data_IF_769146302932
#
_entry.id   IF_769146302932
#
_cell.length_a   1.000
_cell.length_b   1.000
_cell.length_c   1.000
_cell.angle_alpha   90.00
_cell.angle_beta   90.00
_cell.angle_gamma   90.00
#
_symmetry.space_group_name_H-M   'P 1'
#
loop_
_entity.id
_entity.type
_entity.pdbx_description
1 polymer ?
#
# COMPACT_ATOMS: atom_id res chain seq x y z
N UNK A 1 66.10 11.86 -37.57
CA UNK A 1 66.25 12.90 -36.83
C UNK A 1 65.39 13.75 -35.99
N UNK A 2 65.20 13.94 -34.90
CA UNK A 2 63.82 14.78 -34.28
C UNK A 2 62.66 14.09 -34.09
N UNK A 3 61.89 14.09 -32.72
CA UNK A 3 62.26 14.78 -31.64
C UNK A 3 62.32 14.28 -30.38
N UNK A 4 62.54 14.26 -29.45
CA UNK A 4 61.78 14.07 -27.56
C UNK A 4 60.86 14.72 -27.33
N UNK A 5 60.22 14.77 -26.25
CA UNK A 5 60.15 14.94 -25.09
C UNK A 5 58.86 15.16 -24.39
N UNK A 6 58.60 14.24 -23.61
CA UNK A 6 57.77 15.04 -22.07
C UNK A 6 56.55 14.81 -21.88
N UNK A 7 55.81 14.12 -20.61
CA UNK A 7 54.69 14.18 -20.04
C UNK A 7 54.68 15.62 -18.73
N UNK A 8 53.72 16.01 -18.70
CA UNK A 8 53.37 15.85 -16.82
C UNK A 8 51.91 15.56 -16.86
N UNK A 9 51.84 14.57 -16.02
CA UNK A 9 51.58 15.53 -14.32
C UNK A 9 50.63 15.84 -13.49
N UNK A 10 49.30 15.24 -13.21
CA UNK A 10 48.68 15.75 -12.17
C UNK A 10 48.29 16.82 -11.81
N UNK A 11 46.91 17.00 -11.69
CA UNK A 11 46.38 18.20 -10.19
C UNK A 11 44.93 17.56 -10.31
N UNK A 12 44.51 16.70 -9.14
CA UNK A 12 42.90 16.39 -9.00
C UNK A 12 43.03 17.54 -7.28
N UNK A 13 41.83 18.40 -7.20
CA UNK A 13 41.70 19.44 -6.49
C UNK A 13 40.14 19.06 -6.18
N UNK A 14 40.23 18.96 -4.48
CA UNK A 14 39.42 18.96 -3.68
C UNK A 14 38.37 19.48 -3.51
N UNK A 15 37.26 19.30 -2.68
CA UNK A 15 36.45 19.63 -1.94
C UNK A 15 35.90 21.22 -1.89
N UNK A 16 34.81 22.05 -1.88
CA UNK A 16 33.93 22.94 -1.77
C UNK A 16 32.70 23.12 -1.01
N UNK A 17 32.01 22.86 0.25
CA UNK A 17 31.37 22.89 0.84
C UNK A 17 30.97 24.48 0.39
N UNK A 18 29.77 24.55 -0.15
CA UNK A 18 29.35 26.14 0.55
C UNK A 18 27.73 25.89 1.11
N UNK A 19 28.10 26.69 2.09
CA UNK A 19 26.32 26.90 3.12
C UNK A 19 26.42 28.60 2.97
N UNK A 20 25.06 29.07 3.58
CA UNK A 20 24.58 30.17 2.97
C UNK A 20 23.31 30.50 2.11
N UNK A 21 22.54 30.90 2.40
CA UNK A 21 21.76 31.16 3.40
C UNK A 21 19.95 31.37 3.29
N UNK A 22 19.16 31.00 4.43
CA UNK A 22 17.65 30.92 4.89
C UNK A 22 17.12 32.62 4.62
N UNK A 23 16.11 32.44 3.95
CA UNK A 23 15.58 33.69 3.49
C UNK A 23 14.01 33.53 4.05
N UNK A 24 13.05 34.02 4.63
CA UNK A 24 11.85 33.58 4.51
C UNK A 24 10.57 33.79 3.76
N UNK A 25 9.53 33.66 3.43
CA UNK A 25 8.27 32.98 3.79
C UNK A 25 7.37 32.49 3.02
N UNK A 26 5.80 31.59 3.26
CA UNK A 26 5.26 32.17 4.20
C UNK A 26 4.47 30.62 4.48
N UNK A 27 3.86 30.99 6.15
CA UNK A 27 3.09 30.25 6.70
C UNK A 27 1.92 29.26 6.08
N UNK A 28 1.72 27.90 6.60
CA UNK A 28 0.22 27.71 7.02
C UNK A 28 -0.21 26.88 5.86
N UNK A 29 0.12 25.47 6.18
CA UNK A 29 -0.57 24.21 5.40
C UNK A 29 0.50 22.97 6.48
N UNK A 30 -0.33 22.68 7.03
CA UNK A 30 0.37 21.22 7.91
C UNK A 30 -0.38 20.44 7.45
N UNK A 31 0.31 20.35 5.94
CA UNK A 31 1.16 18.72 5.65
C UNK A 31 1.18 17.62 6.75
N UNK A 32 0.02 17.10 7.17
CA UNK A 32 0.17 15.73 8.32
C UNK A 32 1.08 14.65 7.03
N UNK A 33 2.63 14.85 6.98
CA UNK A 33 3.64 14.31 6.19
C UNK A 33 3.69 13.40 7.61
N UNK A 34 3.17 12.13 7.59
CA UNK A 34 3.50 11.24 8.48
C UNK A 34 4.96 10.58 8.06
N UNK A 35 5.89 11.26 8.79
CA UNK A 35 7.27 10.87 9.21
C UNK A 35 7.88 9.55 9.22
N UNK A 36 7.78 8.34 8.38
CA UNK A 36 7.69 6.46 8.36
C UNK A 36 9.35 6.89 8.93
N UNK A 37 10.16 7.56 9.46
CA UNK A 37 11.40 7.64 9.97
C UNK A 37 11.79 6.80 11.03
N UNK A 38 10.61 6.65 11.90
CA UNK A 38 10.76 5.74 13.31
C UNK A 38 9.77 4.61 13.40
N UNK A 39 9.73 3.97 12.52
CA UNK A 39 9.43 2.75 12.56
C UNK A 39 10.48 1.66 13.13
N UNK A 40 11.19 1.06 13.52
CA UNK A 40 11.68 -0.15 13.44
C UNK A 40 11.20 -1.74 13.21
N UNK A 41 11.40 -1.81 11.65
CA UNK A 41 11.05 -3.06 10.98
C UNK A 41 12.06 -3.97 11.10
N UNK A 42 12.77 -4.40 12.58
CA UNK A 42 13.35 -5.23 11.95
C UNK A 42 12.61 -6.56 12.82
N UNK A 43 11.46 -6.18 13.45
CA UNK A 43 9.90 -7.20 14.05
C UNK A 43 9.02 -7.92 12.58
N UNK A 44 9.03 -6.86 11.95
CA UNK A 44 8.53 -7.08 10.49
C UNK A 44 8.94 -8.53 9.87
N UNK A 45 10.09 -8.28 9.90
CA UNK A 45 11.36 -9.51 9.29
C UNK A 45 11.38 -10.62 10.08
N UNK A 46 11.06 -10.38 11.59
CA UNK A 46 11.13 -11.88 12.31
C UNK A 46 9.84 -12.37 12.93
N UNK A 47 8.87 -11.85 11.98
CA UNK A 47 7.74 -12.66 12.33
C UNK A 47 7.39 -14.03 11.41
N UNK A 48 7.80 -15.16 11.99
CA UNK A 48 7.41 -15.98 11.26
C UNK A 48 6.31 -16.96 11.50
N UNK A 49 5.68 -17.45 10.22
CA UNK A 49 4.28 -17.77 10.38
C UNK A 49 4.62 -19.62 10.91
N UNK A 50 5.76 -20.06 10.75
CA UNK A 50 6.06 -21.33 11.11
C UNK A 50 5.69 -21.12 12.83
N UNK A 51 5.96 -19.93 13.23
CA UNK A 51 6.42 -20.30 15.00
C UNK A 51 5.17 -19.64 15.79
N UNK A 52 4.45 -20.66 16.74
CA UNK A 52 3.44 -20.69 17.14
C UNK A 52 3.10 -19.32 18.21
N UNK A 53 4.08 -18.59 18.28
CA UNK A 53 4.63 -17.35 19.33
C UNK A 53 3.95 -16.18 18.75
N UNK A 54 4.37 -16.08 17.26
CA UNK A 54 3.63 -15.40 16.36
C UNK A 54 2.51 -15.00 16.16
N UNK A 55 1.91 -16.68 15.08
CA UNK A 55 0.53 -17.13 15.59
C UNK A 55 -0.35 -16.82 16.91
N UNK A 56 -0.02 -16.99 17.60
CA UNK A 56 -0.64 -16.16 18.92
C UNK A 56 -0.73 -15.20 18.91
N UNK A 57 0.32 -13.91 18.42
CA UNK A 57 -0.01 -12.38 18.46
C UNK A 57 -0.58 -11.87 17.35
N UNK A 58 -0.68 -12.82 16.57
CA UNK A 58 -1.94 -12.61 15.45
C UNK A 58 -3.18 -13.04 15.70
N UNK A 59 -3.18 -13.81 16.18
CA UNK A 59 -4.54 -14.36 16.97
C UNK A 59 -5.12 -13.41 17.65
N UNK A 60 -4.26 -13.11 19.01
CA UNK A 60 -4.60 -12.29 20.20
C UNK A 60 -5.14 -10.86 19.26
N UNK A 61 -4.87 -10.28 18.13
CA UNK A 61 -4.60 -8.68 17.53
C UNK A 61 -6.14 -8.94 16.87
N UNK A 62 -6.86 -10.33 16.18
CA UNK A 62 -7.50 -10.64 15.45
C UNK A 62 -8.90 -11.01 16.49
N UNK A 63 -8.84 -11.71 17.80
CA UNK A 63 -9.55 -11.92 18.92
C UNK A 63 -9.83 -10.99 19.67
N UNK A 64 -8.77 -10.29 20.03
CA UNK A 64 -9.16 -8.51 20.71
C UNK A 64 -9.97 -7.61 20.23
N UNK A 65 -10.89 -8.22 18.68
CA UNK A 65 -12.22 -7.62 18.58
C UNK A 65 -13.31 -8.04 19.03
N UNK A 66 -13.37 -9.03 19.93
CA UNK A 66 -14.44 -9.98 19.50
C UNK A 66 -14.85 -10.15 21.42
N UNK A 67 -14.26 -9.31 22.50
CA UNK A 67 -14.40 -9.27 23.92
C UNK A 67 -14.83 -8.22 24.50
N UNK A 68 -16.44 -7.85 23.58
CA UNK A 68 -16.98 -6.70 24.84
C UNK A 68 -18.35 -7.79 24.82
N UNK A 69 -18.32 -8.77 25.38
CA UNK A 69 -19.93 -9.33 25.37
C UNK A 69 -19.38 -11.20 26.28
N UNK A 70 -19.59 -11.13 27.41
CA UNK A 70 -19.50 -12.00 28.36
C UNK A 70 -18.21 -13.23 28.33
N UNK A 71 -17.88 -13.57 29.48
CA UNK A 71 -18.14 -13.50 30.64
C UNK A 71 -16.40 -13.58 31.45
N UNK A 72 -16.19 -12.69 32.60
CA UNK A 72 -16.53 -13.81 34.01
C UNK A 72 -16.73 -12.69 35.06
N UNK A 73 -17.83 -12.73 35.53
CA UNK A 73 -17.56 -11.76 36.96
C UNK A 73 -16.81 -12.72 37.37
N UNK A 74 -15.60 -12.52 38.40
CA UNK A 74 -15.45 -12.39 39.92
C UNK A 74 -13.63 -12.13 40.26
N UNK A 75 -14.15 -11.47 41.23
CA UNK A 75 -12.26 -10.98 41.98
C UNK A 75 -11.79 -9.74 41.74
N UNK A 76 -12.05 -9.05 42.38
CA UNK A 76 -11.18 -8.04 42.90
C UNK A 76 -11.22 -6.30 42.31
N UNK A 77 -11.08 -5.65 43.58
CA UNK A 77 -10.67 -4.03 43.73
C UNK A 77 -10.48 -3.19 42.61
N UNK A 78 -11.91 -2.08 42.79
CA UNK A 78 -11.38 -0.57 42.70
C UNK A 78 -9.99 -0.22 42.28
N UNK A 79 -10.25 -0.15 40.82
CA UNK A 79 -9.19 0.68 39.78
C UNK A 79 -10.16 2.13 39.71
N UNK A 80 -9.37 2.99 39.66
CA UNK A 80 -10.40 4.38 39.22
C UNK A 80 -10.93 4.27 37.73
N UNK A 81 -12.07 4.64 37.39
CA UNK A 81 -12.57 4.95 36.11
C UNK A 81 -11.00 5.48 34.74
N UNK A 82 -10.61 5.76 35.31
CA UNK A 82 -9.87 7.04 34.27
C UNK A 82 -8.21 6.17 34.02
N UNK A 83 -7.58 4.87 35.01
CA UNK A 83 -6.65 3.78 34.52
C UNK A 83 -7.57 2.80 33.11
N UNK A 84 -8.26 2.90 33.45
CA UNK A 84 -8.98 1.95 32.35
C UNK A 84 -9.27 2.26 31.29
N UNK A 85 -9.39 3.43 30.83
CA UNK A 85 -9.41 4.06 29.30
C UNK A 85 -8.28 4.53 28.96
N UNK A 86 -7.29 4.70 29.52
CA UNK A 86 -5.81 4.77 28.87
C UNK A 86 -5.36 3.38 28.39
N UNK A 87 -5.33 2.44 29.69
CA UNK A 87 -5.11 0.91 29.31
C UNK A 87 -5.74 0.18 27.96
N UNK A 88 -7.00 1.03 27.94
CA UNK A 88 -8.08 0.37 26.87
C UNK A 88 -7.13 0.86 24.99
N UNK A 89 -7.15 2.56 25.50
CA UNK A 89 -6.55 2.96 24.31
C UNK A 89 -5.14 2.66 23.96
N UNK A 90 -4.58 2.37 24.90
CA UNK A 90 -2.90 1.96 24.89
C UNK A 90 -3.06 0.60 23.73
N UNK A 91 -4.19 0.05 24.43
CA UNK A 91 -4.65 -1.38 23.68
C UNK A 91 -4.65 -1.53 22.20
N UNK A 92 -5.81 -0.24 22.16
CA UNK A 92 -6.42 -0.08 20.69
C UNK A 92 -5.14 0.16 19.75
N UNK A 93 -4.18 1.41 20.03
CA UNK A 93 -3.14 1.96 19.50
C UNK A 93 -1.96 0.66 19.59
N UNK A 94 -1.75 -0.27 20.35
CA UNK A 94 -1.16 -1.54 19.70
C UNK A 94 -1.63 -2.35 18.93
N UNK A 95 -2.65 -2.51 19.17
CA UNK A 95 -3.64 -3.34 18.10
C UNK A 95 -3.87 -3.14 16.58
N UNK A 96 -3.58 -1.33 16.23
CA UNK A 96 -3.85 -1.07 15.53
C UNK A 96 -2.40 -0.83 14.48
N UNK A 97 -1.12 -1.14 15.19
CA UNK A 97 0.31 -1.31 14.73
C UNK A 97 0.79 -2.70 14.46
N UNK A 98 -0.15 -3.39 15.17
CA UNK A 98 -0.18 -4.79 14.59
C UNK A 98 -0.63 -5.36 13.36
N UNK A 99 -2.14 -4.74 13.33
CA UNK A 99 -2.69 -5.12 12.18
C UNK A 99 -1.70 -4.56 10.96
N UNK A 100 -1.14 -2.70 11.35
CA UNK A 100 -0.49 -2.10 9.79
C UNK A 100 0.55 -3.33 9.64
N UNK A 101 1.24 -3.46 10.39
CA UNK A 101 2.61 -4.85 10.68
C UNK A 101 1.80 -6.06 10.06
N UNK A 102 0.58 -6.46 10.16
CA UNK A 102 0.38 -7.37 9.30
C UNK A 102 0.20 -7.37 7.79
N UNK A 103 -0.76 -6.09 7.87
CA UNK A 103 -0.81 -5.70 6.12
C UNK A 103 0.36 -5.78 5.43
N UNK A 104 1.16 -4.91 6.33
CA UNK A 104 2.53 -5.45 4.92
C UNK A 104 3.66 -6.24 4.81
N UNK A 105 3.25 -7.13 5.55
CA UNK A 105 4.33 -8.42 5.80
C UNK A 105 3.74 -9.32 4.53
N UNK A 106 4.34 -9.26 3.54
CA UNK A 106 4.64 -10.25 2.24
C UNK A 106 3.89 -11.92 2.67
N UNK A 107 4.52 -12.30 3.55
CA UNK A 107 3.61 -13.38 3.97
C UNK A 107 2.44 -13.61 5.06
N UNK A 108 1.58 -12.69 5.22
CA UNK A 108 0.41 -12.69 5.76
C UNK A 108 -0.68 -13.74 5.05
N UNK A 109 -1.15 -14.81 5.47
CA UNK A 109 -1.92 -15.94 4.76
C UNK A 109 -3.88 -14.35 4.41
N UNK A 110 -4.21 -15.16 3.59
CA UNK A 110 -5.31 -14.56 2.93
C UNK A 110 -6.66 -14.73 3.69
N UNK A 111 -6.75 -15.59 4.88
CA UNK A 111 -7.60 -15.56 5.73
C UNK A 111 -7.69 -14.63 6.69
N UNK A 112 -6.54 -14.28 7.39
CA UNK A 112 -5.82 -13.16 8.33
C UNK A 112 -6.13 -11.68 7.18
N UNK A 113 -5.95 -11.41 6.33
CA UNK A 113 -5.94 -10.16 4.80
C UNK A 113 -7.63 -9.94 5.56
N UNK A 114 -8.45 -11.11 5.06
CA UNK A 114 -10.19 -10.85 4.87
C UNK A 114 -10.51 -10.30 6.09
N UNK A 115 -9.65 -10.81 7.15
CA UNK A 115 -10.24 -10.77 8.63
C UNK A 115 -10.02 -9.26 8.71
N UNK A 116 -8.93 -8.88 8.19
CA UNK A 116 -8.48 -7.26 8.35
C UNK A 116 -9.31 -6.28 7.74
N UNK A 117 -9.65 -6.79 6.34
CA UNK A 117 -10.49 -6.48 5.45
C UNK A 117 -12.35 -5.78 5.67
N UNK A 118 -12.58 -5.91 7.52
CA UNK A 118 -13.84 -6.09 7.53
C UNK A 118 -14.13 -5.07 8.53
N UNK A 119 -12.66 -4.11 9.77
CA UNK A 119 -12.87 -3.32 10.35
C UNK A 119 -11.83 -2.52 10.54
N UNK A 120 -11.59 -1.63 9.47
CA UNK A 120 -10.36 -0.67 9.55
C UNK A 120 -10.21 0.36 8.95
N UNK A 121 -9.04 1.10 9.01
CA UNK A 121 -9.35 2.11 8.68
C UNK A 121 -9.02 2.08 7.32
N UNK A 122 -9.69 3.10 6.51
CA UNK A 122 -9.18 3.24 5.39
C UNK A 122 -7.42 2.79 4.59
N UNK A 123 -6.90 3.68 5.12
CA UNK A 123 -5.48 3.68 4.81
C UNK A 123 -4.50 2.00 4.67
N UNK A 124 -5.37 1.04 5.95
CA UNK A 124 -5.07 -0.38 6.05
C UNK A 124 -5.75 -0.56 5.29
N UNK A 125 -6.54 -0.59 4.74
CA UNK A 125 -8.22 -1.53 3.39
C UNK A 125 -7.29 -1.24 2.15
N UNK A 126 -6.60 0.02 2.28
CA UNK A 126 -5.44 0.50 0.75
C UNK A 126 -4.24 -1.03 1.09
N UNK A 127 -3.71 -0.84 1.63
CA UNK A 127 -2.53 -1.93 1.90
C UNK A 127 -2.56 -3.33 1.75
N UNK A 128 -4.07 -3.44 2.37
CA UNK A 128 -4.63 -4.85 2.44
C UNK A 128 -4.92 -4.98 0.43
N UNK A 129 -5.42 -4.06 0.00
CA UNK A 129 -5.91 -4.25 -1.31
C UNK A 129 -4.91 -4.56 -2.46
N UNK A 130 -3.55 -3.74 -2.00
CA UNK A 130 -2.52 -3.83 -2.55
C UNK A 130 -1.39 -4.99 -2.81
N UNK A 131 -1.68 -5.72 -1.37
CA UNK A 131 -1.36 -7.09 -0.66
C UNK A 131 -1.36 -8.39 -1.97
N UNK A 132 -0.18 -8.58 -2.23
CA UNK A 132 -0.36 -9.54 -3.88
C UNK A 132 -1.02 -11.44 -3.07
N UNK A 133 -1.41 -11.18 -2.05
CA UNK A 133 -1.83 -12.21 -1.46
C UNK A 133 -3.69 -12.41 -0.99
N UNK A 134 -3.77 -10.65 -0.99
CA UNK A 134 -5.56 -10.78 -1.12
C UNK A 134 -5.92 -11.71 -2.17
N UNK A 135 -7.03 -12.27 -1.29
CA UNK A 135 -7.72 -13.44 -2.13
C UNK A 135 -9.37 -11.97 -3.06
N UNK A 136 -9.59 -12.61 -3.95
CA UNK A 136 -10.31 -11.81 -5.08
C UNK A 136 -12.15 -12.05 -4.38
N UNK A 137 -12.37 -12.53 -3.48
CA UNK A 137 -13.74 -12.47 -2.88
C UNK A 137 -13.19 -11.37 -1.98
N UNK A 138 -11.76 -11.01 -1.25
CA UNK A 138 -11.76 -9.38 -0.60
C UNK A 138 -11.05 -8.52 -1.10
N UNK A 139 -11.27 -8.93 -2.25
CA UNK A 139 -11.05 -7.92 -3.08
C UNK A 139 -12.46 -7.48 -3.88
N UNK A 140 -13.08 -8.51 -4.38
CA UNK A 140 -14.38 -7.69 -4.16
C UNK A 140 -15.25 -7.05 -3.39
N UNK A 141 -15.57 -7.09 -2.24
CA UNK A 141 -15.48 -6.44 -1.22
C UNK A 141 -14.79 -4.83 -0.98
N UNK A 142 -13.55 -4.87 -1.54
CA UNK A 142 -12.80 -3.32 -1.18
C UNK A 142 -13.40 -2.75 -2.36
N UNK A 143 -13.20 -3.27 -3.77
CA UNK A 143 -14.31 -2.41 -5.26
C UNK A 143 -15.07 -1.83 -4.63
N UNK A 144 -15.99 -2.22 -3.58
CA UNK A 144 -17.30 -1.65 -3.54
C UNK A 144 -17.14 -0.37 -1.95
N UNK A 145 -16.13 -0.18 -1.84
CA UNK A 145 -15.64 0.46 -0.61
C UNK A 145 -15.75 2.26 -0.85
N UNK A 146 -16.37 3.38 -0.33
CA UNK A 146 -16.82 4.41 -0.41
C UNK A 146 -15.24 5.60 -0.93
N UNK A 147 -14.39 4.92 -0.33
CA UNK A 147 -13.38 5.42 -0.94
C UNK A 147 -12.34 5.51 -1.92
N UNK A 148 -11.97 6.00 -2.64
CA UNK A 148 -11.67 6.05 -4.29
C UNK A 148 -10.19 5.47 -3.92
N UNK A 149 -9.26 5.60 -3.14
CA UNK A 149 -7.90 5.51 -3.13
C UNK A 149 -7.72 3.74 -2.67
N UNK A 150 -8.77 3.39 -1.66
CA UNK A 150 -9.17 1.94 -1.38
C UNK A 150 -9.13 1.17 -2.65
N UNK A 151 -10.32 1.38 -3.46
CA UNK A 151 -10.75 0.61 -5.16
C UNK A 151 -9.78 1.00 -5.56
N UNK A 152 -9.02 2.14 -5.98
CA UNK A 152 -7.77 2.33 -7.03
C UNK A 152 -6.95 1.20 -6.53
N UNK A 153 -6.30 0.71 -5.11
CA UNK A 153 -5.40 -0.18 -5.27
C UNK A 153 -5.64 -1.60 -4.96
N UNK A 154 -7.74 -1.78 -4.94
CA UNK A 154 -7.96 -2.86 -5.87
C UNK A 154 -7.81 -3.09 -7.05
N UNK A 155 -7.71 -1.76 -8.15
CA UNK A 155 -7.18 -1.83 -9.62
C UNK A 155 -5.73 -2.30 -9.80
N UNK A 156 -5.11 -1.84 -9.00
CA UNK A 156 -4.20 -2.24 -9.29
C UNK A 156 -3.18 -3.82 -8.89
N UNK A 157 -4.03 -4.59 -8.30
CA UNK A 157 -3.78 -6.10 -7.60
C UNK A 157 -4.14 -7.00 -8.74
N UNK A 158 -3.24 -8.04 -8.99
CA UNK A 158 -3.28 -8.85 -10.02
C UNK A 158 -4.51 -9.65 -10.03
N UNK A 159 -4.62 -10.21 -8.59
CA UNK A 159 -5.46 -10.72 -8.31
C UNK A 159 -6.89 -10.53 -8.08
N UNK A 160 -7.32 -9.93 -9.16
CA UNK A 160 -8.50 -8.58 -9.19
C UNK A 160 -9.22 -9.50 -10.09
N UNK A 161 -10.67 -10.09 -9.88
CA UNK A 161 -11.31 -10.89 -10.45
C UNK A 161 -11.88 -10.30 -11.72
N UNK A 162 -12.07 -10.75 -12.90
CA UNK A 162 -12.49 -10.43 -14.27
C UNK A 162 -13.61 -9.51 -13.93
N UNK A 163 -14.79 -9.73 -13.04
CA UNK A 163 -16.08 -9.52 -13.11
C UNK A 163 -15.67 -7.87 -12.23
N UNK A 164 -14.72 -8.24 -10.96
CA UNK A 164 -14.50 -6.32 -10.25
C UNK A 164 -13.77 -5.58 -11.78
N UNK A 165 -12.64 -6.04 -12.19
CA UNK A 165 -12.08 -4.98 -12.95
C UNK A 165 -13.04 -4.42 -14.14
N UNK A 166 -13.89 -5.27 -14.74
CA UNK A 166 -15.41 -4.53 -15.55
C UNK A 166 -15.96 -3.79 -14.80
N UNK A 167 -16.47 -3.70 -13.39
CA UNK A 167 -16.94 -2.92 -12.40
C UNK A 167 -16.02 -1.27 -12.43
N UNK A 168 -14.57 -1.39 -11.96
CA UNK A 168 -14.15 -0.78 -11.99
C UNK A 168 -13.56 0.16 -12.55
N UNK A 169 -13.61 -0.35 -14.22
CA UNK A 169 -13.57 0.20 -15.64
C UNK A 169 -14.50 1.21 -15.89
N UNK A 170 -15.51 1.22 -14.55
CA UNK A 170 -17.09 2.21 -15.34
C UNK A 170 -17.20 2.71 -13.82
N UNK A 171 -15.85 2.73 -12.93
CA UNK A 171 -16.30 3.29 -11.40
C UNK A 171 -16.17 4.75 -11.49
N UNK A 172 -17.05 5.81 -10.53
CA UNK A 172 -17.45 7.31 -10.78
C UNK A 172 -16.14 8.03 -10.89
N UNK A 173 -14.96 7.16 -9.83
CA UNK A 173 -13.40 8.19 -10.04
C UNK A 173 -12.55 8.18 -11.16
N UNK A 174 -12.39 9.15 -11.94
CA UNK A 174 -11.34 8.54 -12.52
C UNK A 174 -9.72 8.28 -12.20
N UNK A 175 -9.82 8.58 -10.96
CA UNK A 175 -8.17 7.63 -10.41
C UNK A 175 -8.02 6.45 -10.75
N UNK A 176 -9.28 5.97 -9.79
CA UNK A 176 -9.69 4.62 -10.53
C UNK A 176 -9.19 3.84 -11.58
N UNK A 177 -10.45 4.72 -12.34
CA UNK A 177 -9.98 4.07 -13.90
C UNK A 177 -8.54 4.38 -14.45
N UNK A 178 -8.11 5.70 -14.32
CA UNK A 178 -6.61 5.90 -14.42
C UNK A 178 -5.78 4.63 -14.24
N UNK A 179 -6.05 3.91 -12.80
CA UNK A 179 -4.90 2.93 -12.25
C UNK A 179 -5.54 1.46 -13.21
N UNK A 180 -6.18 1.53 -13.62
CA UNK A 180 -7.00 0.29 -14.57
C UNK A 180 -6.42 0.22 -15.68
N UNK A 181 -5.85 1.34 -16.28
CA UNK A 181 -5.20 2.01 -17.31
C UNK A 181 -3.62 1.95 -17.74
N UNK A 182 -3.50 2.25 -16.56
CA UNK A 182 -1.84 1.69 -16.38
C UNK A 182 -1.41 0.12 -16.19
N UNK A 183 -2.45 -0.35 -15.46
CA UNK A 183 -2.32 -2.06 -15.28
C UNK A 183 -2.00 -2.64 -16.49
N UNK A 184 -0.73 -3.45 -16.96
CA UNK A 184 -0.41 -4.51 -18.13
C UNK A 184 -1.07 -5.68 -18.25
N UNK A 185 -1.37 -6.13 -16.64
CA UNK A 185 -2.59 -7.38 -17.29
C UNK A 185 -3.99 -7.44 -17.04
N UNK A 186 -4.71 -5.82 -17.03
CA UNK A 186 -5.90 -5.87 -17.47
C UNK A 186 -6.34 -6.37 -19.01
N UNK A 187 -7.19 -6.87 -19.28
CA UNK A 187 -7.90 -7.31 -20.62
C UNK A 187 -7.49 -6.30 -21.72
N UNK A 188 -7.29 -6.65 -23.13
CA UNK A 188 -7.69 -5.48 -23.69
C UNK A 188 -8.77 -4.87 -24.30
N UNK A 189 -9.72 -5.81 -23.77
CA UNK A 189 -11.23 -5.46 -24.20
C UNK A 189 -11.40 -4.08 -23.25
N UNK A 190 -10.76 -4.40 -22.23
CA UNK A 190 -10.84 -3.48 -20.80
C UNK A 190 -10.23 -2.20 -21.21
N UNK A 191 -9.00 -2.35 -22.08
CA UNK A 191 -8.50 -1.14 -22.11
C UNK A 191 -8.98 -0.52 -23.31
N UNK A 192 -10.09 -0.74 -24.67
CA UNK A 192 -10.56 -0.20 -25.42
C UNK A 192 -11.70 0.41 -24.76
N UNK A 193 -12.34 0.11 -23.53
CA UNK A 193 -13.21 0.57 -23.48
C UNK A 193 -12.77 2.12 -22.50
N UNK A 194 -11.47 2.01 -22.33
CA UNK A 194 -11.15 3.05 -20.99
C UNK A 194 -10.58 3.96 -22.23
N UNK A 195 -10.76 3.54 -23.27
CA UNK A 195 -9.72 4.75 -24.79
C UNK A 195 -11.46 5.66 -25.12
N UNK A 196 -12.30 5.19 -24.74
CA UNK A 196 -13.17 5.64 -25.10
C UNK A 196 -13.86 6.73 -23.74
N UNK A 197 -13.26 6.67 -22.52
CA UNK A 197 -13.52 7.25 -21.63
C UNK A 197 -13.42 8.64 -21.77
N UNK A 198 -14.49 9.49 -20.85
CA UNK A 198 -15.07 10.77 -20.34
C UNK A 198 -13.73 11.83 -20.14
N UNK A 199 -13.04 11.07 -19.38
CA UNK A 199 -11.94 11.70 -19.00
C UNK A 199 -10.33 11.49 -20.04
N UNK A 200 -9.64 12.86 -20.13
CA UNK A 200 -8.66 12.62 -21.53
C UNK A 200 -7.69 12.01 -21.24
N UNK A 201 -7.63 12.23 -19.33
CA UNK A 201 -6.13 11.28 -19.31
C UNK A 201 -6.29 10.17 -19.17
N UNK A 202 -7.27 9.51 -18.90
CA UNK A 202 -7.62 8.11 -18.75
C UNK A 202 -7.58 7.24 -20.23
N UNK A 203 -8.34 7.84 -21.01
CA UNK A 203 -7.97 7.91 -22.33
C UNK A 203 -6.72 7.43 -22.95
N UNK A 204 -5.93 8.69 -22.96
CA UNK A 204 -4.59 8.70 -23.35
C UNK A 204 -3.73 7.55 -22.79
N UNK A 205 -3.85 7.57 -21.39
CA UNK A 205 -3.37 6.14 -21.02
C UNK A 205 -3.66 5.16 -21.07
N UNK A 206 -4.44 4.90 -21.06
CA UNK A 206 -5.26 3.89 -22.10
C UNK A 206 -4.69 3.53 -23.29
N UNK A 207 -4.79 4.21 -24.08
CA UNK A 207 -4.02 4.41 -25.39
C UNK A 207 -2.22 3.83 -25.18
N UNK A 208 -1.88 4.77 -24.52
CA UNK A 208 -0.55 4.45 -24.47
C UNK A 208 0.11 2.80 -23.79
N UNK A 209 -0.89 2.81 -22.92
CA UNK A 209 -0.99 1.12 -22.39
C UNK A 209 -1.25 -0.04 -23.28
N UNK A 210 -2.25 -0.09 -24.34
CA UNK A 210 -2.64 -0.63 -25.26
C UNK A 210 -1.52 -0.90 -26.31
N UNK A 211 -0.62 0.27 -27.21
CA UNK A 211 0.00 0.59 -27.83
C UNK A 211 1.25 -0.16 -27.97
N UNK A 212 1.71 0.01 -26.38
CA UNK A 212 2.62 -1.04 -25.50
C UNK A 212 2.69 -2.51 -25.71
N UNK A 213 1.57 -3.08 -24.74
CA UNK A 213 1.13 -4.36 -25.44
C UNK A 213 1.12 -5.08 -26.87
N UNK A 214 0.48 -4.54 -27.47
CA UNK A 214 0.48 -4.33 -28.93
C UNK A 214 1.77 -4.61 -29.73
N UNK A 215 3.03 -3.73 -29.83
CA UNK A 215 4.17 -3.68 -29.48
C UNK A 215 5.34 -4.88 -29.09
N UNK A 216 4.42 -5.16 -27.92
CA UNK A 216 5.39 -6.02 -27.36
C UNK A 216 4.78 -7.98 -27.97
N UNK A 217 3.28 -7.60 -28.34
CA UNK A 217 2.81 -8.74 -28.88
C UNK A 217 3.62 -8.97 -30.31
N UNK A 218 3.76 -8.01 -31.12
CA UNK A 218 4.09 -8.26 -32.31
C UNK A 218 5.53 -8.59 -32.80
N UNK A 219 6.24 -8.07 -31.72
CA UNK A 219 7.76 -8.52 -31.55
C UNK A 219 8.27 -9.75 -31.00
N UNK A 220 7.47 -10.30 -30.17
CA UNK A 220 6.98 -12.12 -29.95
C UNK A 220 6.62 -12.89 -31.14
N UNK A 221 5.75 -12.20 -31.99
CA UNK A 221 5.38 -12.79 -33.25
C UNK A 221 5.96 -12.83 -34.20
N UNK A 222 7.48 -12.11 -34.22
CA UNK A 222 8.51 -11.85 -35.17
C UNK A 222 9.83 -12.31 -34.75
N UNK A 223 10.43 -12.83 -33.63
CA UNK A 223 11.06 -13.71 -33.06
C UNK A 223 11.02 -15.06 -33.24
#
# INVERSE_FOLDING_TARGET
>A
MGATTIYPSNSTTTMGTRRFANSAAPKGETTHSFELEQYDLSFAYAFHWEKEEHIREALKVLLCNKDSGETTDQVVATKPKKDRSAEKENAALEAARIRWLLAINPNTPPPVLDHLAHNAPPQLLERVAEHPRAHSVTLTRLANHEEAQVRAAVAENINTSMKTVWKLARDHSPDVRLRLAESYTVPIAVLKVLIEDENPYVADRAQKTLLRLMREVTDLRTA
#
